data_IF_041653060767
#
_entry.id   IF_041653060767
#
_cell.length_a   1.000
_cell.length_b   1.000
_cell.length_c   1.000
_cell.angle_alpha   90.00
_cell.angle_beta   90.00
_cell.angle_gamma   90.00
#
_symmetry.space_group_name_H-M   'P 1'
#
loop_
_entity.id
_entity.type
_entity.pdbx_description
1 polymer ?
#
# COMPACT_ATOMS: atom_id res chain seq x y z
N UNK A 1 2.03 -20.60 3.00
CA UNK A 1 2.95 -18.96 3.39
C UNK A 1 2.64 -18.43 3.41
N UNK A 2 2.08 -17.04 4.18
CA UNK A 2 1.41 -15.81 4.41
C UNK A 2 1.98 -15.15 3.11
N UNK A 3 1.83 -14.74 2.13
CA UNK A 3 2.17 -13.87 0.86
C UNK A 3 1.87 -12.78 1.92
N UNK A 4 2.73 -12.19 2.49
CA UNK A 4 2.57 -10.66 2.55
C UNK A 4 3.56 -9.81 1.78
N UNK A 5 2.89 -9.62 0.95
CA UNK A 5 3.58 -9.33 -0.28
C UNK A 5 4.37 -7.82 -0.45
N UNK A 6 5.27 -7.79 -1.20
CA UNK A 6 6.42 -6.32 -1.21
C UNK A 6 5.29 -5.14 -1.50
N UNK A 7 5.46 -4.18 -0.57
CA UNK A 7 4.81 -2.83 -0.74
C UNK A 7 5.43 -2.50 -2.62
N UNK A 8 4.48 -2.21 -3.14
CA UNK A 8 4.60 -2.07 -4.69
C UNK A 8 5.02 -0.58 -4.88
N UNK A 9 5.35 0.23 -4.06
CA UNK A 9 5.68 1.57 -3.63
C UNK A 9 7.23 1.59 -3.41
N UNK A 10 7.60 1.24 -2.16
CA UNK A 10 8.90 0.93 -1.73
C UNK A 10 9.97 -0.10 -1.41
N UNK A 11 9.06 -1.26 -2.18
CA UNK A 11 9.58 -2.65 -2.03
C UNK A 11 9.94 -3.49 -0.91
N UNK A 12 9.29 -3.10 0.31
CA UNK A 12 10.01 -3.53 1.83
C UNK A 12 8.38 -4.03 1.85
N UNK A 13 8.61 -5.43 2.43
CA UNK A 13 7.59 -6.52 3.06
C UNK A 13 6.66 -5.97 4.02
N UNK A 14 5.78 -6.70 4.42
CA UNK A 14 4.86 -5.82 4.80
C UNK A 14 3.49 -5.42 3.95
N UNK A 15 3.62 -5.50 3.00
CA UNK A 15 2.34 -4.93 1.47
C UNK A 15 1.13 -5.63 2.69
N UNK A 16 -0.03 -4.65 2.90
CA UNK A 16 -1.34 -5.21 3.49
C UNK A 16 -2.26 -4.42 3.85
N UNK A 17 -2.53 -3.23 3.05
CA UNK A 17 -3.36 -2.51 2.60
C UNK A 17 -3.32 -2.00 1.23
N UNK A 18 -4.09 -2.25 0.86
CA UNK A 18 -5.22 -1.82 -1.06
C UNK A 18 -5.45 -0.24 -1.25
N UNK A 19 -4.71 0.16 -1.96
CA UNK A 19 -5.22 1.61 -2.61
C UNK A 19 -6.85 1.31 -3.35
N UNK A 20 -7.63 1.92 -2.79
CA UNK A 20 -8.93 2.00 -3.20
C UNK A 20 -8.97 2.63 -4.67
N UNK A 21 -7.67 3.66 -5.29
CA UNK A 21 -7.96 4.55 -6.15
C UNK A 21 -7.02 3.45 -7.65
N UNK A 22 -5.94 3.07 -7.28
CA UNK A 22 -4.81 2.10 -8.26
C UNK A 22 -4.69 0.86 -7.94
N UNK A 23 -5.53 0.35 -6.78
CA UNK A 23 -5.62 -0.95 -6.83
C UNK A 23 -4.45 -1.93 -5.98
N UNK A 24 -3.24 -1.03 -5.81
CA UNK A 24 -1.58 -1.27 -5.44
C UNK A 24 -1.47 -2.01 -3.95
N UNK A 25 -0.96 -2.31 -3.74
CA UNK A 25 -0.98 -3.20 -2.43
C UNK A 25 0.38 -2.23 -1.44
N UNK A 26 0.48 -2.02 -0.63
CA UNK A 26 1.48 -1.21 0.22
C UNK A 26 1.16 -1.61 1.82
N UNK A 27 2.45 -0.97 1.92
CA UNK A 27 2.48 -1.20 3.54
C UNK A 27 2.03 0.35 4.07
N UNK A 28 1.88 0.08 5.52
CA UNK A 28 2.03 1.04 6.32
C UNK A 28 1.90 2.39 6.26
N UNK A 29 3.26 2.41 6.13
CA UNK A 29 4.54 3.72 5.94
C UNK A 29 3.65 4.48 4.22
N UNK A 30 3.17 3.61 3.51
CA UNK A 30 3.05 4.47 1.70
C UNK A 30 1.72 4.55 1.65
N UNK A 31 0.95 3.95 2.71
CA UNK A 31 -0.90 4.26 2.69
C UNK A 31 -1.32 5.29 3.56
N UNK A 32 -2.55 6.48 2.91
CA UNK A 32 -3.05 7.28 3.72
C UNK A 32 -4.10 6.49 3.96
N UNK A 33 -3.91 6.17 5.47
CA UNK A 33 -4.99 5.70 6.04
C UNK A 33 -6.57 6.45 6.22
N UNK A 34 -6.48 7.82 6.50
CA UNK A 34 -7.26 8.75 6.42
C UNK A 34 -8.39 8.93 5.10
N UNK A 35 -7.88 8.56 4.03
CA UNK A 35 -8.43 8.54 2.55
C UNK A 35 -8.36 7.50 2.12
N UNK A 36 -7.46 5.98 2.40
CA UNK A 36 -8.03 4.71 1.69
C UNK A 36 -7.15 4.79 1.06
N UNK A 37 -6.01 5.65 0.54
CA UNK A 37 -5.21 5.80 -0.87
C UNK A 37 -3.98 5.58 -0.72
N UNK A 38 -3.19 4.96 -1.35
CA UNK A 38 -1.22 5.36 -1.19
C UNK A 38 -1.02 6.24 -1.47
N UNK A 39 0.23 6.88 -0.96
CA UNK A 39 0.77 7.72 -0.79
C UNK A 39 0.99 8.42 -2.19
N UNK A 40 1.29 7.70 -3.54
CA UNK A 40 0.97 8.12 -4.90
C UNK A 40 -0.53 9.15 -5.36
N UNK A 41 -1.67 8.51 -4.77
CA UNK A 41 -2.90 8.92 -5.22
C UNK A 41 -3.29 10.15 -4.58
N UNK A 42 -2.66 9.70 -3.00
CA UNK A 42 -3.01 10.82 -2.26
C UNK A 42 -3.05 12.45 -2.98
N UNK A 43 -1.99 12.86 -4.36
CA UNK A 43 -1.73 14.05 -4.67
C UNK A 43 -2.43 14.46 -6.21
#
# INVERSE_FOLDING_TARGET
MELMGLCQICGRPGARYTCILCGSIVCSNCFDAKHGVCIRCKN
#
